data_IF_568684786213
#
_entry.id   IF_568684786213
#
_cell.length_a   1.000
_cell.length_b   1.000
_cell.length_c   1.000
_cell.angle_alpha   90.00
_cell.angle_beta   90.00
_cell.angle_gamma   90.00
#
_symmetry.space_group_name_H-M   'P 1'
#
loop_
_entity.id
_entity.type
_entity.pdbx_description
1 polymer ?
#
# COMPACT_ATOMS: atom_id res chain seq x y z
N UNK A 1 12.15 -16.29 -9.86
CA UNK A 1 11.43 -15.36 -9.16
C UNK A 1 10.41 -15.60 -8.38
N UNK A 2 10.07 -14.74 -7.23
CA UNK A 2 9.40 -15.18 -6.29
C UNK A 2 8.49 -13.54 -6.53
N UNK A 3 7.37 -13.15 -6.52
CA UNK A 3 6.72 -12.13 -6.29
C UNK A 3 6.13 -11.95 -4.79
N UNK A 4 5.49 -10.79 -4.62
CA UNK A 4 4.55 -10.25 -3.59
C UNK A 4 3.54 -8.73 -4.27
N UNK A 5 3.15 -8.60 -3.64
CA UNK A 5 2.14 -7.27 -4.08
C UNK A 5 1.61 -5.78 -2.76
N UNK A 6 1.74 -4.40 -2.96
CA UNK A 6 1.70 -3.83 -2.71
C UNK A 6 0.51 -3.33 -2.66
N UNK A 7 -0.99 -3.49 -1.84
CA UNK A 7 -1.91 -2.53 -2.27
C UNK A 7 -1.81 -1.48 -1.51
N UNK A 8 -2.78 -0.13 -1.79
CA UNK A 8 -3.34 0.56 -1.23
C UNK A 8 -4.77 1.29 -1.37
N UNK A 9 -5.76 1.77 -0.87
CA UNK A 9 -7.15 1.67 -1.34
C UNK A 9 -7.37 3.11 -0.64
N UNK A 10 -8.26 4.08 -1.67
CA UNK A 10 -8.98 5.18 -1.17
C UNK A 10 -10.39 5.51 -1.50
N UNK A 11 -11.00 5.90 0.41
CA UNK A 11 -12.52 5.26 -0.23
C UNK A 11 -13.27 6.67 -0.38
N UNK A 12 -14.74 6.58 -0.46
CA UNK A 12 -15.28 7.46 -0.52
C UNK A 12 -15.60 7.87 0.60
N UNK A 13 -17.10 8.78 0.73
CA UNK A 13 -17.73 9.39 2.14
C UNK A 13 -18.61 7.93 2.61
N UNK A 14 -18.60 7.25 2.16
CA UNK A 14 -19.61 5.45 2.75
C UNK A 14 -18.69 4.16 3.29
N UNK A 15 -17.32 5.18 3.09
CA UNK A 15 -16.41 4.31 3.28
C UNK A 15 -16.10 2.71 2.87
N UNK A 16 -15.82 3.29 1.49
CA UNK A 16 -16.25 2.07 0.22
C UNK A 16 -15.28 2.56 -0.74
N UNK A 17 -14.23 1.29 -1.01
CA UNK A 17 -13.49 1.31 -2.10
C UNK A 17 -13.67 2.25 -3.46
N UNK A 18 -13.00 3.63 -3.56
CA UNK A 18 -13.65 4.28 -4.94
C UNK A 18 -11.72 4.38 -5.65
N UNK A 19 -10.67 3.40 -5.15
CA UNK A 19 -10.19 3.27 -6.09
C UNK A 19 -9.06 2.60 -5.52
N UNK A 20 -8.50 1.49 -6.42
CA UNK A 20 -7.29 0.54 -5.53
C UNK A 20 -5.80 0.74 -6.53
N UNK A 21 -5.05 0.27 -6.01
CA UNK A 21 -3.47 0.91 -6.73
C UNK A 21 -2.92 -0.72 -6.19
N UNK A 22 -2.16 -1.44 -7.32
CA UNK A 22 -1.69 -2.39 -6.99
C UNK A 22 0.30 -2.31 -7.50
N UNK A 23 1.14 -2.53 -6.46
CA UNK A 23 2.43 -2.57 -7.07
C UNK A 23 2.53 -4.49 -6.47
N UNK A 24 3.56 -4.85 -8.22
CA UNK A 24 3.76 -6.17 -8.31
C UNK A 24 5.36 -6.15 -8.03
N UNK A 25 6.00 -6.86 -6.82
CA UNK A 25 7.49 -6.83 -7.22
C UNK A 25 8.05 -8.06 -6.78
N UNK A 26 9.66 -7.87 -6.97
CA UNK A 26 10.49 -9.42 -6.86
C UNK A 26 10.70 -9.29 -4.93
N UNK A 27 10.26 -10.43 -4.72
CA UNK A 27 10.84 -10.50 -2.83
C UNK A 27 12.59 -10.53 -2.54
N UNK A 28 13.57 -11.07 -3.78
CA UNK A 28 14.73 -10.65 -3.18
C UNK A 28 14.98 -9.50 -3.13
N UNK A 29 15.00 -8.53 -4.31
CA UNK A 29 15.24 -7.06 -4.88
C UNK A 29 14.27 -5.85 -4.39
N UNK A 30 12.98 -6.14 -3.99
CA UNK A 30 11.79 -5.63 -3.59
C UNK A 30 11.36 -4.39 -5.10
N UNK A 31 11.88 -4.85 -6.32
CA UNK A 31 12.23 -4.38 -7.56
C UNK A 31 10.64 -4.29 -8.30
N UNK A 32 10.08 -3.21 -8.39
CA UNK A 32 8.87 -2.85 -8.63
C UNK A 32 8.86 -3.89 -10.56
N UNK A 33 7.68 -4.57 -11.04
CA UNK A 33 7.82 -5.41 -12.23
C UNK A 33 6.58 -4.91 -12.85
N UNK A 34 5.39 -5.16 -12.31
CA UNK A 34 4.19 -4.59 -12.80
C UNK A 34 3.63 -3.18 -12.14
N UNK A 35 2.62 -2.85 -12.48
CA UNK A 35 1.35 -2.19 -11.15
C UNK A 35 -0.20 -2.07 -12.56
N UNK A 36 -1.04 -2.04 -11.51
CA UNK A 36 -2.40 -1.93 -11.87
C UNK A 36 -3.02 -0.47 -10.95
N UNK A 37 -3.84 0.13 -11.76
CA UNK A 37 -4.86 1.10 -10.93
C UNK A 37 -5.85 1.11 -11.35
N UNK A 38 -7.34 0.87 -10.79
CA UNK A 38 -8.29 1.06 -11.13
C UNK A 38 -9.27 1.48 -10.30
N UNK A 39 -10.27 2.89 -10.75
CA UNK A 39 -11.40 3.18 -10.17
C UNK A 39 -12.59 2.78 -10.48
N UNK A 40 -13.04 2.76 -9.23
CA UNK A 40 -14.62 1.73 -8.91
C UNK A 40 -16.00 2.69 -9.60
N UNK A 41 -16.39 2.09 -10.61
CA UNK A 41 -17.81 2.95 -10.85
C UNK A 41 -19.32 1.79 -10.55
N UNK A 42 -19.83 2.39 -9.95
CA UNK A 42 -20.25 3.48 -9.43
C UNK A 42 -19.66 4.28 -8.19
N UNK A 43 -18.90 3.46 -7.73
CA UNK A 43 -18.64 4.04 -5.71
C UNK A 43 -17.51 5.52 -5.52
N UNK A 44 -16.99 5.42 -6.47
CA UNK A 44 -15.89 6.91 -7.00
C UNK A 44 -17.01 8.27 -7.35
N UNK A 45 -18.27 8.00 -7.85
CA UNK A 45 -19.40 8.77 -7.89
C UNK A 45 -19.99 9.66 -6.74
N UNK A 46 -19.57 8.86 -5.69
CA UNK A 46 -19.60 9.35 -4.09
C UNK A 46 -19.35 10.41 -3.89
N UNK A 47 -18.08 10.61 -4.27
CA UNK A 47 -17.12 11.13 -3.80
C UNK A 47 -16.24 11.05 -2.35
N UNK A 48 -14.83 11.26 -2.51
CA UNK A 48 -14.27 11.41 -1.31
C UNK A 48 -13.18 12.31 -0.65
N UNK A 49 -12.57 12.14 0.44
CA UNK A 49 -11.92 12.97 0.66
C UNK A 49 -10.69 13.46 -0.61
N UNK A 50 -10.18 11.88 -1.24
CA UNK A 50 -9.09 12.49 -2.51
C UNK A 50 -9.70 12.42 -3.60
N UNK A 51 -11.11 12.01 -3.78
CA UNK A 51 -11.72 12.19 -5.28
C UNK A 51 -11.00 12.91 -6.52
N UNK A 52 -10.20 14.33 -6.04
CA UNK A 52 -9.73 15.25 -6.83
C UNK A 52 -9.01 14.83 -7.55
N UNK A 53 -7.98 13.62 -7.01
CA UNK A 53 -6.49 13.22 -7.37
C UNK A 53 -6.55 11.38 -7.83
N UNK A 54 -7.91 10.78 -7.97
CA UNK A 54 -8.19 10.38 -8.35
C UNK A 54 -7.83 9.62 -10.18
N UNK A 55 -7.65 11.00 -11.05
CA UNK A 55 -7.14 10.92 -12.25
C UNK A 55 -5.59 10.23 -12.32
N UNK A 56 -5.16 10.10 -13.16
CA UNK A 56 -3.61 9.47 -13.30
C UNK A 56 -3.32 10.28 -14.57
N UNK A 57 -2.59 11.12 -14.61
CA UNK A 57 -1.54 11.86 -16.06
C UNK A 57 -1.34 10.46 -17.16
N UNK A 58 -1.92 10.88 -18.17
CA UNK A 58 -1.27 9.97 -19.41
C UNK A 58 -2.02 8.43 -19.98
N UNK A 59 -3.32 8.09 -18.76
CA UNK A 59 -3.86 7.04 -18.76
C UNK A 59 -5.43 7.91 -18.85
N UNK A 60 -5.93 6.86 -19.99
CA UNK A 60 -7.82 7.64 -20.46
C UNK A 60 -8.60 7.12 -19.52
N UNK A 61 -9.79 7.52 -18.91
CA UNK A 61 -10.61 7.33 -17.89
C UNK A 61 -11.46 6.24 -18.33
N UNK A 62 -11.28 5.33 -19.53
CA UNK A 62 -12.04 4.31 -20.10
C UNK A 62 -11.11 3.52 -19.68
N UNK A 63 -9.90 3.42 -19.33
CA UNK A 63 -8.64 2.22 -19.28
C UNK A 63 -8.47 2.48 -17.47
N UNK A 64 -9.34 3.26 -17.01
CA UNK A 64 -9.35 2.92 -15.29
C UNK A 64 -10.53 2.79 -14.86
N UNK A 65 -11.31 2.65 -15.40
CA UNK A 65 -12.81 3.09 -14.73
C UNK A 65 -13.54 1.29 -14.75
N UNK A 66 -13.71 0.52 -13.89
CA UNK A 66 -13.51 -1.03 -13.64
C UNK A 66 -15.42 -1.11 -12.84
N UNK A 67 -15.69 -1.78 -13.07
CA UNK A 67 -16.96 -2.36 -11.53
C UNK A 67 -16.03 -3.09 -11.15
N UNK A 68 -16.27 -3.06 -9.32
CA UNK A 68 -15.29 -3.66 -9.00
C UNK A 68 -15.15 -5.04 -8.97
N UNK A 69 -16.40 -5.77 -9.46
CA UNK A 69 -16.14 -7.57 -10.01
C UNK A 69 -14.91 -7.51 -10.77
N UNK A 70 -15.17 -6.46 -11.87
CA UNK A 70 -14.21 -6.21 -13.27
C UNK A 70 -13.17 -5.97 -12.71
N UNK A 71 -12.78 -5.33 -11.82
CA UNK A 71 -11.32 -5.10 -11.61
C UNK A 71 -10.87 -6.05 -10.14
N UNK A 72 -11.20 -6.67 -9.38
CA UNK A 72 -10.92 -7.64 -8.84
C UNK A 72 -10.71 -8.75 -9.41
N UNK A 73 -11.19 -9.05 -10.87
CA UNK A 73 -11.04 -10.34 -11.63
C UNK A 73 -9.31 -10.58 -12.45
N UNK A 74 -9.51 -8.78 -12.71
CA UNK A 74 -8.04 -8.32 -13.09
C UNK A 74 -6.92 -8.69 -12.21
N UNK A 75 -7.31 -8.45 -11.11
CA UNK A 75 -5.76 -8.41 -9.66
C UNK A 75 -6.06 -9.72 -9.39
N UNK A 76 -6.66 -10.80 -9.90
CA UNK A 76 -6.39 -12.34 -9.80
C UNK A 76 -6.10 -12.44 -10.64
N UNK A 77 -6.09 -12.21 -11.69
CA UNK A 77 -5.70 -12.51 -13.17
C UNK A 77 -4.21 -12.09 -13.00
N UNK A 78 -3.81 -11.28 -12.69
CA UNK A 78 -2.33 -10.67 -12.61
C UNK A 78 -1.42 -11.32 -11.21
N UNK A 79 -2.67 -11.44 -10.67
CA UNK A 79 -2.05 -12.10 -9.39
C UNK A 79 -1.37 -13.74 -9.51
N UNK A 80 -2.30 -14.48 -10.36
CA UNK A 80 -1.82 -15.66 -10.89
C UNK A 80 -0.95 -16.07 -11.90
N UNK A 81 -0.85 -14.54 -12.64
CA UNK A 81 0.36 -14.71 -13.70
C UNK A 81 1.57 -14.61 -13.06
N UNK A 82 1.71 -14.11 -11.88
CA UNK A 82 3.22 -13.92 -11.08
C UNK A 82 3.36 -14.70 -9.91
N UNK A 83 2.47 -15.50 -9.83
CA UNK A 83 2.16 -16.66 -8.55
C UNK A 83 2.21 -15.62 -7.23
N UNK A 84 1.40 -14.48 -6.84
CA UNK A 84 1.35 -13.65 -5.92
C UNK A 84 0.48 -14.32 -5.02
N UNK A 85 1.71 -14.30 -3.58
CA UNK A 85 0.83 -15.50 -2.40
C UNK A 85 0.26 -14.23 -1.31
N UNK A 86 1.65 -13.35 -0.98
CA UNK A 86 1.37 -12.45 0.24
C UNK A 86 1.02 -10.47 -0.63
N UNK A 87 0.57 -10.19 0.45
CA UNK A 87 -0.30 -9.00 -0.04
C UNK A 87 0.36 -7.90 0.87
N UNK A 88 0.73 -7.10 0.62
CA UNK A 88 1.18 -5.88 1.66
C UNK A 88 0.45 -4.53 1.81
N UNK A 89 0.07 -3.63 2.55
CA UNK A 89 -0.45 -3.11 2.80
C UNK A 89 0.24 -1.71 4.22
N UNK A 90 0.30 -0.74 3.90
CA UNK A 90 0.30 -0.02 5.10
C UNK A 90 -0.94 0.61 5.90
N UNK A 91 -0.63 0.32 7.18
CA UNK A 91 -2.16 -0.51 8.21
C UNK A 91 -2.77 -0.70 7.70
N UNK A 92 -2.39 -2.06 6.70
CA UNK A 92 -2.95 -2.88 6.22
C UNK A 92 -4.17 -3.94 6.60
N UNK A 93 -4.37 -3.95 7.95
CA UNK A 93 -6.02 -4.03 8.30
C UNK A 93 -6.82 -3.61 7.78
N UNK A 94 -6.69 -2.07 7.39
CA UNK A 94 -7.94 -0.98 6.66
C UNK A 94 -7.74 -1.53 5.30
N UNK A 95 -7.00 -2.12 4.68
CA UNK A 95 -7.00 -2.33 3.57
C UNK A 95 -7.88 -4.02 3.50
N UNK A 96 -7.48 -4.70 4.02
CA UNK A 96 -7.98 -6.08 4.22
C UNK A 96 -9.28 -6.05 4.73
N UNK A 97 -9.62 -5.47 5.30
CA UNK A 97 -11.50 -5.25 5.85
C UNK A 97 -12.09 -4.99 4.58
N UNK A 98 -11.79 -3.75 3.44
CA UNK A 98 -12.09 -3.50 3.12
C UNK A 98 -12.06 -4.15 1.32
N UNK A 99 -11.55 -5.05 1.33
CA UNK A 99 -11.16 -5.91 -0.21
C UNK A 99 -11.29 -7.75 0.56
N UNK A 100 -12.70 -7.81 0.99
CA UNK A 100 -12.83 -9.17 1.41
C UNK A 100 -12.03 -10.16 -0.21
N UNK A 101 -12.92 -9.89 -0.98
CA UNK A 101 -11.87 -11.06 -2.55
C UNK A 101 -10.77 -11.17 -2.33
N UNK A 102 -10.30 -10.24 -1.69
CA UNK A 102 -8.47 -11.09 -1.40
C UNK A 102 -8.35 -11.46 -0.01
N UNK A 103 -8.99 -12.30 0.73
CA UNK A 103 -9.38 -12.34 1.85
C UNK A 103 -8.43 -13.91 2.22
N UNK A 104 -8.27 -14.50 0.98
CA UNK A 104 -7.51 -15.73 1.19
C UNK A 104 -6.13 -15.58 0.53
N UNK A 105 -5.56 -14.66 0.37
CA UNK A 105 -4.12 -14.18 0.53
C UNK A 105 -3.79 -13.88 1.37
N UNK A 106 -2.10 -13.91 1.93
CA UNK A 106 -1.29 -13.64 3.11
C UNK A 106 -1.29 -12.03 3.19
N UNK A 107 -1.69 -11.64 4.41
CA UNK A 107 -1.94 -10.00 4.51
C UNK A 107 -0.43 -9.95 5.79
N UNK A 108 0.21 -8.88 5.21
CA UNK A 108 1.58 -8.22 5.95
C UNK A 108 1.05 -6.62 6.36
N UNK A 109 1.08 -6.07 7.20
CA UNK A 109 1.08 -4.52 7.39
C UNK A 109 2.84 -3.81 7.55
N UNK A 110 2.92 -3.37 6.42
CA UNK A 110 4.07 -2.53 6.50
C UNK A 110 4.41 -1.84 7.57
N UNK A 111 3.71 -0.87 8.34
CA UNK A 111 3.01 -0.24 9.05
C UNK A 111 3.96 -0.36 10.99
N UNK A 112 3.83 -2.09 10.67
CA UNK A 112 3.95 -2.99 11.56
C UNK A 112 6.34 -2.64 11.61
N UNK A 113 6.35 -2.93 10.45
CA UNK A 113 7.92 -2.96 10.72
C UNK A 113 8.46 -1.46 10.38
N UNK A 114 7.89 -1.03 9.79
CA UNK A 114 8.18 0.55 9.82
C UNK A 114 8.24 1.77 10.92
N UNK A 115 7.06 1.64 12.22
CA UNK A 115 6.34 2.26 12.96
C UNK A 115 7.34 1.93 14.19
N UNK A 116 7.79 0.95 14.83
CA UNK A 116 7.97 -0.21 15.58
C UNK A 116 9.35 0.04 15.94
N UNK A 117 10.15 0.61 16.81
CA UNK A 117 11.48 0.98 17.20
C UNK A 117 12.50 -0.76 17.28
N UNK A 118 11.77 -1.37 17.28
CA UNK A 118 12.34 -3.05 17.63
C UNK A 118 12.75 -3.45 16.63
N UNK A 119 11.95 -2.67 14.98
CA UNK A 119 12.14 -3.21 14.06
C UNK A 119 12.40 -2.20 12.75
N UNK A 120 12.49 -1.28 13.40
CA UNK A 120 13.06 -0.14 12.62
C UNK A 120 14.00 0.59 13.40
N UNK A 121 15.60 0.00 13.44
CA UNK A 121 16.54 1.25 13.65
C UNK A 121 16.83 2.25 13.36
N UNK A 122 16.43 2.76 12.38
CA UNK A 122 16.34 4.18 11.87
C UNK A 122 15.36 5.04 12.55
N UNK A 123 14.60 5.01 13.66
CA UNK A 123 13.93 5.34 14.57
C UNK A 123 14.78 6.26 15.71
N UNK A 124 15.01 7.75 15.32
CA UNK A 124 15.72 8.54 16.19
C UNK A 124 15.36 7.95 17.66
N UNK A 125 16.46 7.45 18.94
CA UNK A 125 16.14 7.57 20.08
C UNK A 125 15.22 8.95 20.76
N UNK A 126 15.49 9.88 20.04
CA UNK A 126 14.16 11.09 20.60
C UNK A 126 12.71 10.85 19.77
N UNK A 127 12.51 10.28 19.65
CA UNK A 127 11.12 10.07 19.14
C UNK A 127 10.64 9.54 20.14
N UNK A 128 9.65 9.76 20.52
CA UNK A 128 8.49 9.26 21.66
C UNK A 128 7.74 7.67 20.82
N UNK A 129 7.84 6.73 21.84
CA UNK A 129 7.18 5.13 21.80
C UNK A 129 6.26 4.96 22.30
N UNK A 130 5.05 4.33 22.24
CA UNK A 130 4.48 3.19 22.83
C UNK A 130 4.95 2.27 23.86
N UNK A 131 4.62 1.86 24.81
CA UNK A 131 5.13 0.48 25.54
C UNK A 131 5.03 -0.67 24.35
N UNK A 132 4.24 -0.88 23.69
CA UNK A 132 4.47 -1.68 22.44
C UNK A 132 5.73 -1.63 21.56
N UNK A 133 6.55 -0.29 21.59
CA UNK A 133 7.65 0.31 20.77
C UNK A 133 6.72 0.76 19.29
N UNK A 134 5.90 0.95 19.16
CA UNK A 134 5.16 2.43 18.10
C UNK A 134 5.13 3.52 17.85
N UNK A 135 5.29 4.04 17.23
CA UNK A 135 5.72 5.62 17.33
C UNK A 135 4.57 6.15 17.77
N UNK A 136 4.20 7.19 18.94
CA UNK A 136 3.45 7.41 19.16
C UNK A 136 2.69 9.07 18.46
N UNK A 137 3.07 9.39 17.12
CA UNK A 137 3.26 9.79 16.13
C UNK A 137 4.12 10.00 15.43
N UNK A 138 3.44 10.79 14.20
CA UNK A 138 3.90 10.86 12.48
C UNK A 138 4.68 9.31 11.85
N UNK A 139 3.92 8.36 12.17
CA UNK A 139 3.66 7.03 11.88
C UNK A 139 3.30 6.65 10.63
N UNK A 140 2.61 7.61 9.83
CA UNK A 140 1.59 7.82 8.51
C UNK A 140 3.06 6.87 6.96
N UNK A 141 2.58 6.97 6.32
CA UNK A 141 3.48 7.32 4.71
C UNK A 141 4.52 8.05 4.66
N UNK A 142 3.87 9.47 4.45
CA UNK A 142 4.75 10.78 4.45
C UNK A 142 5.12 11.01 5.24
N UNK A 143 5.35 11.45 6.72
CA UNK A 143 6.57 11.16 7.88
C UNK A 143 7.40 10.03 7.86
N UNK A 144 7.13 9.05 7.40
CA UNK A 144 7.89 7.81 7.16
C UNK A 144 8.76 7.89 6.31
N UNK A 145 7.99 8.23 5.06
CA UNK A 145 9.15 8.94 3.90
C UNK A 145 9.94 9.70 4.02
N UNK A 146 9.45 10.68 4.64
CA UNK A 146 10.59 11.57 5.07
C UNK A 146 11.48 11.55 5.85
N UNK A 147 11.48 10.57 6.76
CA UNK A 147 12.31 9.77 8.02
C UNK A 147 13.43 8.91 7.65
N UNK A 148 13.06 8.59 6.03
CA UNK A 148 13.25 7.23 5.96
C UNK A 148 14.26 7.34 4.80
N UNK A 149 13.81 8.22 3.58
CA UNK A 149 14.89 9.16 2.53
C UNK A 149 15.62 10.08 2.94
N UNK A 150 15.44 10.85 4.19
CA UNK A 150 15.85 12.43 4.44
C UNK A 150 15.26 13.29 4.02
N UNK A 151 14.13 13.00 2.80
CA UNK A 151 14.03 14.40 2.29
C UNK A 151 12.50 15.20 2.96
N UNK A 152 12.82 15.83 3.57
CA UNK A 152 12.04 16.50 4.74
C UNK A 152 10.82 17.52 3.66
N UNK A 153 10.72 17.31 2.50
CA UNK A 153 10.39 18.18 1.06
C UNK A 153 9.26 17.03 0.63
N UNK A 154 8.75 15.82 0.68
CA UNK A 154 8.31 14.78 0.65
C UNK A 154 7.19 14.83 1.13
N UNK A 155 5.49 15.17 -0.14
CA UNK A 155 4.54 15.14 -0.12
C UNK A 155 3.86 14.06 -0.35
N UNK A 156 2.91 13.09 0.07
CA UNK A 156 1.95 11.89 -0.36
C UNK A 156 1.31 12.71 -1.23
N UNK A 157 0.69 12.36 -2.25
CA UNK A 157 -0.37 12.67 -3.44
C UNK A 157 -2.24 12.22 -3.04
N UNK A 158 -2.06 10.99 -2.17
CA UNK A 158 -3.40 10.81 -1.50
C UNK A 158 -4.06 10.43 -3.23
N UNK A 159 -2.96 9.35 -3.98
CA UNK A 159 -3.66 8.46 -4.72
C UNK A 159 -2.78 7.34 -4.99
N UNK A 160 -4.11 6.23 -4.74
CA UNK A 160 -3.31 4.36 -4.47
C UNK A 160 -2.31 4.10 -5.71
N UNK A 161 -3.03 4.64 -6.72
CA UNK A 161 -1.25 4.36 -8.07
C UNK A 161 -0.29 4.47 -7.27
N UNK A 162 0.03 5.88 -6.59
CA UNK A 162 1.35 6.57 -6.21
C UNK A 162 1.78 5.85 -4.94
N UNK A 163 0.82 6.11 -4.29
CA UNK A 163 0.50 5.59 -2.28
C UNK A 163 1.24 3.85 -2.56
N UNK A 164 1.03 3.16 -2.86
CA UNK A 164 1.07 1.91 -3.20
C UNK A 164 2.46 1.98 -3.49
N UNK A 165 3.00 2.50 -3.98
CA UNK A 165 4.47 2.49 -5.01
C UNK A 165 5.52 3.36 -3.74
N UNK A 166 5.06 4.04 -3.09
CA UNK A 166 5.75 4.73 -1.97
C UNK A 166 5.91 3.74 -0.47
N UNK A 167 4.99 3.43 -0.54
CA UNK A 167 5.22 2.03 0.43
C UNK A 167 5.74 0.97 -0.06
N UNK A 168 6.09 0.41 -1.08
CA UNK A 168 7.11 -0.52 -1.74
C UNK A 168 8.42 0.38 -1.25
N UNK A 169 8.68 1.57 -1.27
CA UNK A 169 9.74 2.50 -1.32
C UNK A 169 10.02 2.31 -0.04
N UNK A 170 9.51 2.31 1.25
CA UNK A 170 9.60 2.31 2.46
C UNK A 170 9.89 1.14 3.43
N UNK A 171 9.09 0.01 2.10
CA UNK A 171 10.26 -1.30 2.52
C UNK A 171 11.38 -1.90 1.78
N UNK A 172 11.89 -0.70 0.74
CA UNK A 172 13.01 -0.83 0.33
C UNK A 172 14.20 0.13 1.45
N UNK A 173 13.36 1.03 1.93
CA UNK A 173 14.18 1.91 2.51
C UNK A 173 14.41 1.26 3.78
N UNK A 174 13.83 0.74 4.29
CA UNK A 174 13.78 -0.06 4.99
C UNK A 174 15.03 -1.18 5.84
N UNK A 175 15.40 -1.40 4.41
CA UNK A 175 16.76 -2.36 3.81
C UNK A 175 16.42 -3.51 4.55
N UNK A 176 14.90 -4.52 4.78
CA UNK A 176 14.99 -5.72 5.50
C UNK A 176 14.91 -6.63 4.61
N UNK A 177 15.24 -7.86 4.92
CA UNK A 177 15.05 -8.97 4.05
C UNK A 177 13.50 -9.55 3.83
N UNK A 178 12.97 -10.32 3.49
CA UNK A 178 11.23 -10.60 3.00
C UNK A 178 10.96 -11.40 4.27
N UNK A 179 11.78 -12.33 4.48
CA UNK A 179 11.41 -13.33 5.66
C UNK A 179 11.09 -12.50 6.78
N UNK A 180 11.80 -11.10 7.21
CA UNK A 180 11.90 -9.99 8.21
C UNK A 180 10.58 -9.49 8.54
N UNK A 181 9.34 -9.84 7.54
CA UNK A 181 8.16 -8.88 7.53
C UNK A 181 7.15 -9.79 7.90
N UNK A 182 7.87 -11.46 8.43
CA UNK A 182 6.82 -12.31 8.68
C UNK A 182 6.03 -11.89 9.80
N UNK A 183 6.86 -11.28 10.70
CA UNK A 183 6.16 -10.70 12.52
C UNK A 183 5.29 -10.00 11.95
N UNK A 184 4.89 -9.20 10.62
CA UNK A 184 4.01 -8.44 10.33
C UNK A 184 2.93 -8.74 9.80
N UNK A 185 2.63 -9.97 9.87
CA UNK A 185 1.64 -10.93 9.25
C UNK A 185 0.09 -10.87 10.03
N UNK A 186 -0.92 -10.18 9.38
CA UNK A 186 -2.03 -9.18 9.84
C UNK A 186 -3.18 -11.04 9.77
#
# INVERSE_FOLDING_TARGET
MEYFAVIDTETNWNNEVMSIGVVIAEKDTFKKVDDLYFIFDPEYKIGGMFSMVLPVKGRAPKDLLFTRKIAMEKFKEAFEKYGVKDLFAYNGTFDKNLLNELASYRWFDIMKIAAYRQYNDKIPASIECCKTGKMKRNYGVEPMMQLLSGNCRYTEVHNALYDEADELEIMRLLGKTFEEYIVAKI
#
